data_IF_934790505582
#
_entry.id   IF_934790505582
#
_cell.length_a   1.000
_cell.length_b   1.000
_cell.length_c   1.000
_cell.angle_alpha   90.00
_cell.angle_beta   90.00
_cell.angle_gamma   90.00
#
_symmetry.space_group_name_H-M   'P 1'
#
loop_
_entity.id
_entity.type
_entity.pdbx_description
1 polymer ?
#
# COMPACT_ATOMS: atom_id res chain seq x y z
N UNK A 1 28.16 -1.67 -26.35
CA UNK A 1 27.62 -1.34 -24.91
C UNK A 1 28.64 -2.40 -23.92
N UNK A 2 30.17 -1.39 -23.25
CA UNK A 2 30.76 -2.25 -22.98
C UNK A 2 30.07 -3.01 -21.33
N UNK A 3 30.84 -4.00 -20.99
CA UNK A 3 29.89 -4.85 -19.53
C UNK A 3 29.83 -3.79 -18.62
N UNK A 4 30.62 -3.12 -17.85
CA UNK A 4 30.33 -1.97 -17.48
C UNK A 4 29.24 -1.02 -17.41
N UNK A 5 29.16 -0.53 -19.21
CA UNK A 5 27.93 0.16 -19.34
C UNK A 5 26.20 -0.42 -19.05
N UNK A 6 26.50 -1.70 -19.50
CA UNK A 6 25.33 -2.66 -19.05
C UNK A 6 24.97 -3.07 -17.06
N UNK A 7 26.19 -3.18 -16.54
CA UNK A 7 26.17 -3.36 -15.13
C UNK A 7 25.26 -1.76 -14.59
N UNK A 8 25.85 -0.40 -14.84
CA UNK A 8 25.79 0.72 -14.84
C UNK A 8 24.01 0.71 -14.85
N UNK A 9 23.65 0.55 -16.02
CA UNK A 9 22.62 0.92 -16.81
C UNK A 9 21.06 0.02 -15.77
N UNK A 10 21.60 -1.23 -15.69
CA UNK A 10 20.76 -2.32 -14.86
C UNK A 10 20.72 -1.66 -13.23
N UNK A 11 21.75 -0.92 -12.84
CA UNK A 11 21.43 -0.49 -11.18
C UNK A 11 20.85 0.94 -10.99
N UNK A 12 20.75 1.71 -11.93
CA UNK A 12 19.77 2.51 -12.61
C UNK A 12 18.32 2.54 -13.13
N UNK A 13 18.28 1.07 -13.61
CA UNK A 13 16.64 0.77 -13.89
C UNK A 13 16.10 0.19 -12.63
N UNK A 14 16.73 -0.39 -12.03
CA UNK A 14 16.32 -0.95 -10.64
C UNK A 14 16.04 0.60 -9.89
N UNK A 15 17.15 1.50 -9.39
CA UNK A 15 16.82 2.99 -9.12
C UNK A 15 16.20 3.41 -8.91
N UNK A 16 15.37 3.60 -10.09
CA UNK A 16 13.88 3.81 -11.22
C UNK A 16 13.13 3.68 -10.75
N UNK A 17 12.89 2.25 -10.47
CA UNK A 17 11.85 1.49 -10.47
C UNK A 17 11.91 2.03 -8.96
N UNK A 18 12.50 1.85 -7.41
CA UNK A 18 12.48 1.49 -6.37
C UNK A 18 11.93 2.86 -5.85
N UNK A 19 12.66 4.09 -6.56
CA UNK A 19 12.44 5.06 -6.18
C UNK A 19 10.62 5.84 -6.75
N UNK A 20 10.25 4.90 -7.53
CA UNK A 20 8.76 5.22 -7.78
C UNK A 20 7.88 4.36 -6.95
N UNK A 21 8.18 3.08 -6.71
CA UNK A 21 7.65 2.30 -5.79
C UNK A 21 7.57 3.53 -4.26
N UNK A 22 8.95 3.73 -4.02
CA UNK A 22 8.61 4.69 -2.45
C UNK A 22 7.49 5.43 -2.88
N UNK A 23 7.44 6.51 -3.81
CA UNK A 23 6.50 7.52 -4.01
C UNK A 23 5.58 6.46 -4.35
N UNK A 24 4.75 5.69 -4.72
CA UNK A 24 3.70 5.05 -4.31
C UNK A 24 3.08 4.56 -3.41
N UNK A 25 4.04 3.81 -2.21
CA UNK A 25 3.93 3.69 -0.56
C UNK A 25 3.72 4.73 -0.27
N UNK A 26 4.19 5.97 -0.29
CA UNK A 26 3.71 7.12 0.44
C UNK A 26 2.40 7.78 0.05
N UNK A 27 2.53 8.11 -1.37
CA UNK A 27 0.57 8.53 -1.72
C UNK A 27 0.28 7.55 -1.63
N UNK A 28 -0.33 6.64 -1.13
CA UNK A 28 -1.00 5.46 -0.67
C UNK A 28 -1.59 6.09 0.82
N UNK A 29 -0.14 6.50 1.62
CA UNK A 29 -0.34 6.57 3.47
C UNK A 29 -0.80 8.17 2.79
N UNK A 30 -0.52 8.81 2.17
CA UNK A 30 -1.19 10.48 2.21
C UNK A 30 -2.10 10.39 1.73
N UNK A 31 -2.81 9.69 1.52
CA UNK A 31 -4.42 10.03 0.28
C UNK A 31 -3.97 10.56 -0.78
N UNK A 32 -2.84 10.78 -1.35
CA UNK A 32 -2.71 11.74 -2.70
C UNK A 32 -3.00 9.95 -3.87
N UNK A 33 -3.34 10.28 -4.98
CA UNK A 33 -3.88 9.67 -5.97
C UNK A 33 -2.44 9.08 -6.50
N UNK A 34 -2.93 7.48 -6.40
CA UNK A 34 -2.06 6.83 -7.24
C UNK A 34 -1.66 6.65 -8.38
N UNK A 35 -2.55 7.46 -9.15
CA UNK A 35 -2.10 7.06 -10.85
C UNK A 35 -0.84 7.81 -11.22
N UNK A 36 -0.01 7.30 -11.77
CA UNK A 36 1.42 7.17 -11.89
C UNK A 36 1.52 8.82 -12.34
N UNK A 37 0.63 9.58 -13.76
CA UNK A 37 0.88 11.17 -13.84
C UNK A 37 0.64 11.73 -13.06
N UNK A 38 -0.12 11.50 -11.83
CA UNK A 38 -0.63 12.19 -10.77
C UNK A 38 0.26 12.44 -9.08
N UNK A 39 1.19 11.30 -9.32
CA UNK A 39 2.02 11.41 -8.71
C UNK A 39 3.60 12.07 -8.98
N UNK A 40 3.92 12.30 -10.51
CA UNK A 40 4.66 12.69 -11.27
C UNK A 40 4.57 14.19 -11.15
N UNK A 41 3.44 14.83 -10.85
CA UNK A 41 2.92 16.08 -10.44
C UNK A 41 2.86 16.38 -9.24
N UNK A 42 3.16 15.20 -7.96
CA UNK A 42 2.93 15.66 -6.81
C UNK A 42 4.62 16.48 -6.41
N UNK A 43 4.35 17.60 -5.80
CA UNK A 43 5.53 18.44 -5.23
C UNK A 43 6.52 17.86 -4.40
N UNK A 44 6.22 16.70 -3.47
CA UNK A 44 6.57 16.11 -2.45
C UNK A 44 7.39 14.36 -3.09
N UNK A 45 6.46 14.11 -3.92
CA UNK A 45 6.60 12.70 -4.20
C UNK A 45 6.97 12.55 -5.74
N UNK A 46 6.96 13.29 -6.52
CA UNK A 46 7.40 13.46 -7.52
C UNK A 46 8.48 13.79 -8.39
N UNK A 47 8.99 14.46 -10.01
CA UNK A 47 10.24 14.56 -10.18
C UNK A 47 10.50 16.58 -10.04
N UNK A 48 9.99 17.03 -9.47
CA UNK A 48 10.65 18.19 -9.01
C UNK A 48 12.13 18.30 -8.40
N UNK A 49 12.74 19.25 -8.51
CA UNK A 49 13.91 19.78 -7.81
C UNK A 49 13.39 19.87 -6.09
N UNK A 50 12.22 19.82 -5.82
CA UNK A 50 11.63 20.08 -4.28
C UNK A 50 11.33 18.94 -3.80
N UNK A 51 11.34 17.42 -4.90
CA UNK A 51 10.58 16.19 -4.24
C UNK A 51 11.59 15.93 -2.97
N UNK A 52 11.36 14.89 -2.26
CA UNK A 52 11.44 13.91 -1.38
C UNK A 52 12.76 13.13 -1.72
N UNK A 53 13.88 13.44 -1.57
CA UNK A 53 14.74 12.07 -2.20
C UNK A 53 14.36 10.67 -1.57
N UNK A 54 15.05 9.70 -1.97
CA UNK A 54 14.64 8.51 -1.46
C UNK A 54 14.79 7.96 -0.24
N UNK A 55 15.51 8.66 0.53
CA UNK A 55 16.08 8.26 1.90
C UNK A 55 15.32 8.91 2.70
N UNK A 56 14.79 10.05 2.28
CA UNK A 56 13.91 10.85 3.10
C UNK A 56 12.30 10.24 2.67
N UNK A 57 12.32 9.71 1.94
CA UNK A 57 10.89 8.54 1.73
C UNK A 57 10.60 7.03 2.51
N UNK A 58 12.11 6.63 2.44
CA UNK A 58 12.40 5.73 3.23
C UNK A 58 12.44 5.91 5.16
N UNK A 59 12.84 6.48 5.18
CA UNK A 59 12.71 7.49 6.74
C UNK A 59 11.26 7.74 7.22
N UNK A 60 10.36 8.18 6.26
CA UNK A 60 8.92 8.32 6.74
C UNK A 60 7.92 7.42 6.56
N UNK A 61 8.55 6.24 6.13
CA UNK A 61 7.86 5.05 5.83
C UNK A 61 8.45 4.46 7.31
N UNK A 62 9.71 4.73 7.82
CA UNK A 62 10.11 3.96 8.71
C UNK A 62 9.59 4.45 10.38
N UNK A 63 9.21 5.69 10.01
CA UNK A 63 8.44 6.31 10.98
C UNK A 63 6.90 5.92 11.25
N UNK A 64 6.97 5.80 10.34
CA UNK A 64 4.75 5.40 10.16
C UNK A 64 5.23 3.50 10.49
N UNK A 65 5.81 3.14 10.50
CA UNK A 65 6.08 1.76 10.78
C UNK A 65 6.22 0.60 9.83
N UNK A 66 5.74 1.18 8.17
CA UNK A 66 5.95 0.19 7.55
C UNK A 66 7.01 -0.24 6.55
N UNK A 67 7.83 0.13 7.15
CA UNK A 67 9.24 -0.10 7.27
C UNK A 67 9.73 -0.62 8.43
N UNK A 68 10.70 -1.84 8.74
CA UNK A 68 11.40 -2.13 9.53
C UNK A 68 12.61 -1.57 9.71
N UNK A 69 13.87 -1.53 10.74
CA UNK A 69 15.00 -1.02 10.58
C UNK A 69 15.67 -1.95 10.00
N UNK A 70 15.86 -3.24 10.00
CA UNK A 70 16.29 -4.03 8.97
C UNK A 70 16.08 -3.80 7.14
N UNK A 71 15.17 -4.05 7.41
CA UNK A 71 14.58 -3.39 5.74
C UNK A 71 14.88 -2.19 5.01
N UNK A 72 15.01 -1.17 5.83
CA UNK A 72 15.57 0.20 5.36
C UNK A 72 17.28 0.01 5.08
N UNK A 73 17.79 -1.33 6.13
CA UNK A 73 19.08 -1.41 5.87
C UNK A 73 19.40 -1.86 4.60
N UNK A 74 18.23 -2.73 3.81
CA UNK A 74 18.65 -3.47 2.52
C UNK A 74 18.41 -2.25 1.58
N UNK A 75 17.54 -1.68 1.75
CA UNK A 75 17.26 -0.05 0.89
C UNK A 75 18.26 0.68 0.62
N UNK A 76 18.72 1.22 1.89
CA UNK A 76 20.12 2.19 1.90
C UNK A 76 21.35 0.98 1.22
N UNK A 77 21.68 -0.39 1.62
CA UNK A 77 22.30 -1.02 0.80
C UNK A 77 22.23 -0.72 -0.99
N UNK A 78 21.24 -1.20 -1.04
CA UNK A 78 20.91 -0.97 -2.62
C UNK A 78 21.45 0.61 -3.17
N UNK A 79 20.94 1.70 -2.61
CA UNK A 79 21.06 2.87 -2.85
C UNK A 79 22.56 3.58 -2.71
N UNK A 80 23.38 2.81 -1.87
CA UNK A 80 24.58 3.33 -1.56
C UNK A 80 25.68 2.49 -3.43
N UNK A 81 24.76 0.83 -3.68
CA UNK A 81 25.34 0.55 -4.71
C UNK A 81 25.65 1.18 -5.56
N UNK A 82 24.24 2.18 -5.87
CA UNK A 82 23.55 2.58 -7.17
C UNK A 82 24.64 3.93 -6.74
N UNK A 83 24.79 4.50 -5.89
CA UNK A 83 25.55 5.97 -5.52
C UNK A 83 26.83 5.46 -6.17
N UNK A 84 27.65 4.62 -6.44
CA UNK A 84 29.13 4.08 -6.76
C UNK A 84 28.86 4.05 -8.21
N UNK A 85 27.73 3.33 -8.58
CA UNK A 85 27.94 3.36 -10.01
C UNK A 85 27.43 4.50 -10.89
N UNK A 86 26.48 5.76 -10.33
CA UNK A 86 26.08 7.06 -11.25
C UNK A 86 27.70 7.91 -10.71
N UNK A 87 27.88 8.01 -9.50
CA UNK A 87 28.67 9.11 -9.68
C UNK A 87 30.46 8.54 -9.65
N UNK A 88 30.71 7.57 -9.32
CA UNK A 88 31.94 6.82 -9.49
C UNK A 88 33.06 6.56 -10.77
N UNK A 89 33.19 6.79 -11.20
CA UNK A 89 33.81 6.42 -12.65
C UNK A 89 34.26 5.62 -12.71
N UNK A 90 35.10 4.97 -11.20
CA UNK A 90 35.95 3.67 -11.61
C UNK A 90 35.15 2.45 -10.94
N UNK A 91 33.94 2.61 -10.80
CA UNK A 91 32.98 1.70 -10.43
C UNK A 91 32.37 0.86 -11.94
N UNK A 92 33.38 0.26 -12.40
CA UNK A 92 33.21 -0.20 -13.37
C UNK A 92 32.87 -1.57 -13.37
N UNK A 93 32.46 -2.62 -12.02
CA UNK A 93 32.20 -3.91 -11.26
C UNK A 93 31.70 -3.73 -10.47
N UNK A 94 30.42 -4.96 -10.01
CA UNK A 94 30.06 -4.63 -8.68
C UNK A 94 31.00 -4.89 -7.55
N UNK A 95 31.96 -5.69 -7.50
CA UNK A 95 32.87 -5.96 -6.60
C UNK A 95 33.42 -4.02 -6.40
N UNK A 96 33.98 -4.22 -7.53
CA UNK A 96 34.27 -2.52 -7.43
C UNK A 96 33.43 -1.33 -6.38
N UNK A 97 32.20 -1.32 -7.20
CA UNK A 97 31.38 -0.39 -6.25
C UNK A 97 31.02 -0.81 -4.87
N UNK A 98 31.09 -2.06 -4.58
CA UNK A 98 31.42 -2.49 -3.31
C UNK A 98 32.28 -2.56 -2.40
N UNK A 99 33.40 -2.51 -3.19
CA UNK A 99 34.65 -2.43 -1.94
C UNK A 99 34.60 -1.14 -1.75
N UNK A 100 34.13 0.19 -2.06
CA UNK A 100 34.03 1.65 -2.23
C UNK A 100 33.14 1.86 -0.85
N UNK A 101 32.34 1.20 -0.30
CA UNK A 101 31.29 0.97 0.54
C UNK A 101 31.67 0.24 1.68
N UNK A 102 32.37 1.34 3.18
CA UNK A 102 32.70 0.37 4.46
C UNK A 102 32.00 -0.37 4.51
N UNK A 103 32.44 -1.69 4.83
CA UNK A 103 31.96 -2.37 5.52
C UNK A 103 30.36 -3.28 5.01
N UNK A 104 30.41 -3.03 3.23
CA UNK A 104 29.06 -3.14 2.55
C UNK A 104 29.23 -4.96 2.50
N UNK A 105 30.02 -5.47 1.94
CA UNK A 105 30.48 -6.35 1.20
C UNK A 105 30.46 -7.76 2.97
N UNK A 106 31.09 -7.50 4.10
CA UNK A 106 30.77 -8.30 5.15
C UNK A 106 29.29 -7.99 5.33
N UNK A 107 28.71 -7.36 5.27
CA UNK A 107 26.93 -7.18 5.19
C UNK A 107 26.02 -7.89 4.24
N UNK A 108 26.70 -7.90 3.18
CA UNK A 108 25.95 -8.87 1.72
C UNK A 108 26.01 -10.15 2.06
N UNK A 109 27.65 -10.66 2.81
CA UNK A 109 28.03 -12.25 3.32
C UNK A 109 26.78 -12.47 4.28
N UNK A 110 26.20 -12.04 5.32
CA UNK A 110 25.74 -12.53 6.68
C UNK A 110 23.69 -12.39 6.06
N UNK A 111 23.79 -11.13 4.99
CA UNK A 111 22.03 -11.00 4.92
C UNK A 111 22.21 -12.11 3.55
N UNK A 112 22.96 -12.42 2.47
CA UNK A 112 22.80 -13.55 1.70
C UNK A 112 23.68 -14.72 1.40
N UNK A 113 24.02 -15.19 2.43
CA UNK A 113 25.55 -16.09 2.73
C UNK A 113 25.59 -16.87 1.42
N UNK A 114 24.22 -17.42 0.93
CA UNK A 114 24.45 -18.38 -0.08
C UNK A 114 25.08 -18.28 -1.51
N UNK A 115 24.74 -16.99 -1.87
CA UNK A 115 25.45 -16.39 -2.85
C UNK A 115 27.13 -16.43 -3.06
N UNK A 116 27.56 -16.53 -1.67
CA UNK A 116 28.95 -17.16 -1.76
C UNK A 116 29.54 -17.92 -1.52
N UNK A 117 28.61 -19.12 -1.59
CA UNK A 117 29.32 -20.68 -2.18
C UNK A 117 29.91 -20.75 -2.83
N UNK A 118 30.98 -20.88 -3.47
CA UNK A 118 31.79 -21.98 -5.20
C UNK A 118 31.71 -20.99 -5.92
N UNK A 119 30.87 -19.83 -6.44
CA UNK A 119 30.85 -18.64 -6.67
C UNK A 119 31.84 -17.63 -6.93
N UNK A 120 32.31 -17.34 -8.56
CA UNK A 120 32.92 -15.87 -8.46
C UNK A 120 32.98 -14.67 -7.87
N UNK A 121 33.58 -13.56 -6.69
CA UNK A 121 33.17 -13.01 -6.25
C UNK A 121 31.88 -11.90 -7.04
N UNK A 122 32.69 -11.59 -7.99
CA UNK A 122 32.00 -10.55 -8.85
C UNK A 122 30.61 -11.36 -8.98
N UNK A 123 30.34 -12.73 -9.52
CA UNK A 123 28.98 -13.22 -9.67
C UNK A 123 28.12 -13.47 -8.50
N UNK A 124 28.88 -13.50 -7.43
CA UNK A 124 27.57 -13.68 -5.97
C UNK A 124 27.72 -11.88 -5.59
N UNK A 125 28.47 -10.63 -5.80
CA UNK A 125 28.21 -9.61 -5.56
C UNK A 125 26.52 -9.25 -6.43
N UNK A 126 26.72 -9.55 -7.80
CA UNK A 126 26.14 -9.17 -8.74
C UNK A 126 24.31 -10.02 -8.20
N UNK A 127 24.63 -10.90 -7.77
CA UNK A 127 23.33 -12.07 -6.95
C UNK A 127 22.70 -11.10 -6.20
N UNK A 128 23.58 -10.68 -5.36
CA UNK A 128 22.95 -9.68 -3.94
C UNK A 128 22.71 -8.69 -4.80
N UNK A 129 23.21 -8.31 -5.40
CA UNK A 129 22.45 -6.74 -6.41
C UNK A 129 21.03 -7.38 -6.44
N UNK A 130 20.92 -7.93 -7.00
CA UNK A 130 19.67 -8.13 -8.26
C UNK A 130 18.56 -8.51 -6.97
N UNK A 131 19.23 -9.57 -6.05
CA UNK A 131 18.33 -9.69 -4.56
C UNK A 131 18.02 -8.82 -3.67
N UNK A 132 18.56 -8.06 -3.63
CA UNK A 132 18.53 -6.32 -2.87
C UNK A 132 17.47 -5.67 -3.53
N UNK A 133 17.53 -5.69 -4.86
CA UNK A 133 16.44 -4.94 -5.88
C UNK A 133 15.15 -5.66 -4.98
N UNK A 134 15.19 -7.06 -5.35
CA UNK A 134 14.25 -7.63 -5.31
C UNK A 134 13.55 -7.82 -3.74
N UNK A 135 14.15 -7.62 -2.91
CA UNK A 135 13.77 -7.59 -1.18
C UNK A 135 13.29 -6.12 -1.15
N UNK A 136 13.96 -4.92 -1.71
CA UNK A 136 13.46 -4.04 -2.06
C UNK A 136 12.10 -3.67 -1.86
N UNK A 137 12.33 -4.38 -3.39
CA UNK A 137 10.48 -4.12 -4.25
C UNK A 137 9.54 -4.88 -3.47
N UNK A 138 10.04 -5.82 -2.78
CA UNK A 138 8.78 -6.84 -1.84
C UNK A 138 8.62 -5.78 -0.59
N UNK A 139 9.84 -5.46 0.10
CA UNK A 139 9.76 -3.88 1.40
C UNK A 139 8.75 -2.93 0.89
N UNK A 140 8.55 -2.34 -0.24
CA UNK A 140 7.79 -1.30 -0.99
C UNK A 140 6.88 -2.00 -0.97
N UNK A 141 6.44 -3.06 -1.40
CA UNK A 141 5.28 -3.65 -2.13
C UNK A 141 4.11 -3.88 -0.78
N UNK A 142 4.85 -4.69 0.64
CA UNK A 142 3.98 -5.14 1.55
C UNK A 142 3.13 -4.12 2.11
N UNK A 143 1.99 -4.48 2.54
CA UNK A 143 0.76 -3.49 2.84
C UNK A 143 1.19 -3.86 4.46
N UNK A 144 2.19 -3.01 5.55
CA UNK A 144 2.38 -3.68 6.79
C UNK A 144 2.28 -2.43 7.54
N UNK A 145 2.28 -2.43 9.37
CA UNK A 145 2.48 -1.33 9.83
C UNK A 145 1.33 0.04 9.73
N UNK A 146 2.07 1.14 9.25
CA UNK A 146 0.78 2.21 8.61
C UNK A 146 0.02 2.30 7.71
N UNK A 147 0.24 1.39 6.75
CA UNK A 147 -0.16 0.89 5.55
C UNK A 147 -1.20 0.15 5.66
N UNK A 148 -0.99 -1.22 6.70
CA UNK A 148 -1.83 -2.45 6.57
C UNK A 148 -3.16 -1.49 7.40
N UNK A 149 -2.25 -0.64 8.47
CA UNK A 149 -3.43 -0.41 9.53
C UNK A 149 -4.39 1.04 8.57
N UNK A 150 -4.36 1.19 8.15
CA UNK A 150 -5.10 2.59 6.84
C UNK A 150 -5.87 1.64 5.93
N UNK A 151 -4.95 0.58 5.44
CA UNK A 151 -6.24 0.24 4.18
C UNK A 151 -7.20 -0.62 5.39
N UNK A 152 -6.99 -1.56 6.54
CA UNK A 152 -7.99 -2.18 7.59
C UNK A 152 -9.28 -0.74 7.67
N UNK A 153 -8.71 0.37 8.13
CA UNK A 153 -9.75 1.45 8.27
C UNK A 153 -10.43 2.35 7.46
N UNK A 154 -9.63 1.72 6.23
CA UNK A 154 -10.59 2.25 4.85
C UNK A 154 -11.72 0.73 4.62
N UNK A 155 -11.46 0.01 4.68
CA UNK A 155 -11.91 -1.22 4.58
C UNK A 155 -13.35 -1.62 5.69
N UNK A 156 -13.45 -1.14 6.67
CA UNK A 156 -13.61 -1.04 7.60
C UNK A 156 -14.96 0.04 7.33
N UNK A 157 -14.41 1.22 6.92
CA UNK A 157 -15.58 2.31 6.68
C UNK A 157 -16.20 2.08 5.54
N UNK A 158 -16.05 1.68 4.28
CA UNK A 158 -16.86 0.72 3.39
C UNK A 158 -17.75 0.01 3.62
N UNK A 159 -17.31 -0.79 4.50
CA UNK A 159 -18.35 -1.94 5.20
C UNK A 159 -19.55 -1.05 6.05
N UNK A 160 -19.01 -0.29 6.65
CA UNK A 160 -19.94 0.73 7.17
C UNK A 160 -20.75 1.48 6.91
N UNK A 161 -20.41 2.09 5.48
CA UNK A 161 -21.19 3.09 4.43
C UNK A 161 -22.20 1.81 4.34
N UNK A 162 -21.66 0.98 3.64
CA UNK A 162 -22.41 -0.63 2.79
C UNK A 162 -23.84 -1.03 3.46
N UNK A 163 -23.46 -0.54 4.92
CA UNK A 163 -24.37 -1.16 5.90
C UNK A 163 -25.79 -0.36 6.44
N UNK A 164 -24.91 0.63 6.59
CA UNK A 164 -26.00 2.21 6.57
C UNK A 164 -26.81 2.54 5.64
N UNK A 165 -26.26 2.03 4.61
CA UNK A 165 -27.16 2.43 3.26
C UNK A 165 -27.62 1.46 2.82
N UNK A 166 -27.67 0.39 3.04
CA UNK A 166 -29.00 -0.64 3.65
C UNK A 166 -29.79 -0.83 4.27
N UNK A 167 -29.39 -0.17 5.23
CA UNK A 167 -30.44 -0.11 6.95
C UNK A 167 -31.40 1.19 6.27
N UNK A 168 -31.00 2.12 5.99
CA UNK A 168 -31.51 3.61 5.72
C UNK A 168 -32.55 2.76 4.58
N UNK A 169 -32.50 2.13 3.53
CA UNK A 169 -33.46 1.32 2.40
C UNK A 169 -34.48 0.85 2.76
N UNK A 170 -33.78 0.07 3.67
CA UNK A 170 -34.86 -1.18 4.15
C UNK A 170 -35.97 0.12 5.57
N UNK A 171 -35.52 0.82 6.00
CA UNK A 171 -35.94 1.92 7.16
C UNK A 171 -36.97 2.65 6.29
N UNK A 172 -36.90 3.12 4.75
CA UNK A 172 -37.27 3.43 3.94
C UNK A 172 -38.62 2.67 3.08
N UNK A 173 -38.35 1.98 2.84
CA UNK A 173 -39.27 1.05 2.55
C UNK A 173 -40.46 0.44 3.78
N UNK A 174 -39.48 0.00 4.88
CA UNK A 174 -40.98 -0.03 5.94
C UNK A 174 -41.95 0.82 6.49
N UNK A 175 -41.37 2.18 6.50
CA UNK A 175 -42.34 3.29 6.43
C UNK A 175 -43.08 3.43 5.50
N UNK A 176 -42.35 3.20 4.21
CA UNK A 176 -43.80 3.16 2.67
C UNK A 176 -44.68 2.07 3.19
N UNK A 177 -44.11 1.12 3.21
CA UNK A 177 -45.19 0.19 3.61
C UNK A 177 -46.58 0.42 4.77
N UNK A 178 -46.22 1.18 5.43
CA UNK A 178 -46.93 1.87 6.80
C UNK A 178 -48.10 2.96 6.51
N UNK A 179 -47.06 3.65 5.48
CA UNK A 179 -47.92 4.88 5.00
C UNK A 179 -48.95 4.87 3.98
N UNK A 180 -48.50 3.47 3.11
CA UNK A 180 -49.15 2.93 2.34
C UNK A 180 -50.43 2.17 2.72
N UNK A 181 -50.40 1.16 4.09
CA UNK A 181 -51.55 0.73 4.63
C UNK A 181 -52.25 1.66 5.12
N UNK A 182 -51.93 2.77 5.83
CA UNK A 182 -52.96 4.30 6.20
C UNK A 182 -53.46 4.77 5.10
N UNK A 183 -53.07 4.60 3.96
CA UNK A 183 -53.62 5.17 2.80
C UNK A 183 -54.69 4.79 2.39
N UNK A 184 -54.59 3.32 2.20
CA UNK A 184 -55.81 2.16 1.76
C UNK A 184 -56.70 1.72 2.57
N UNK A 185 -56.62 2.54 3.68
CA UNK A 185 -58.23 2.90 4.69
C UNK A 185 -58.64 3.35 4.03
N UNK A 186 -60.31 3.16 3.41
CA UNK A 186 -61.39 3.74 2.80
C UNK A 186 -62.08 4.42 4.45
N UNK A 187 -61.95 4.08 5.32
CA UNK A 187 -62.14 5.04 6.85
C UNK A 187 -61.69 6.06 6.91
N UNK A 188 -62.67 7.07 8.06
CA UNK A 188 -62.20 8.03 8.44
C UNK A 188 -61.21 7.94 9.35
N UNK A 189 -61.90 6.54 10.08
CA UNK A 189 -60.54 5.96 11.70
C UNK A 189 -60.02 5.10 11.22
N UNK A 190 -59.21 4.66 11.74
CA UNK A 190 -58.07 3.69 11.66
C UNK A 190 -57.91 3.06 13.25
N UNK A 191 -58.67 1.52 13.47
CA UNK A 191 -58.43 0.78 14.68
C UNK A 191 -57.05 1.15 15.00
N UNK A 192 -57.30 1.92 16.22
CA UNK A 192 -55.96 1.92 17.48
C UNK A 192 -55.29 0.44 17.52
N UNK A 193 -55.84 -0.16 17.88
CA UNK A 193 -55.09 -1.63 18.25
C UNK A 193 -54.33 -2.42 16.58
N UNK A 194 -54.99 -2.41 15.16
CA UNK A 194 -54.30 -2.31 14.11
C UNK A 194 -53.30 -1.67 13.72
N UNK A 195 -53.15 -0.11 13.81
CA UNK A 195 -52.00 0.71 13.92
C UNK A 195 -50.58 0.68 14.77
N UNK A 196 -51.57 -0.12 15.66
CA UNK A 196 -50.19 0.01 17.12
C UNK A 196 -49.73 -1.22 17.51
N UNK A 197 -50.54 -2.35 16.52
CA UNK A 197 -49.82 -3.62 15.96
C UNK A 197 -48.39 -3.85 14.82
N UNK A 198 -49.25 -2.34 13.92
CA UNK A 198 -47.99 -2.58 12.59
C UNK A 198 -46.95 -1.62 13.37
N UNK A 199 -46.99 -0.54 13.89
CA UNK A 199 -46.05 -0.14 14.02
C UNK A 199 -44.86 -0.55 15.29
N UNK A 200 -45.52 -1.57 15.83
CA UNK A 200 -44.90 -2.12 17.30
C UNK A 200 -43.94 -3.38 16.59
N UNK A 201 -44.93 -4.08 15.15
CA UNK A 201 -43.86 -4.82 14.07
C UNK A 201 -42.65 -4.20 13.33
N UNK A 202 -42.69 -3.02 12.96
CA UNK A 202 -41.91 -2.17 12.41
C UNK A 202 -40.49 -2.33 12.57
N UNK A 203 -40.48 -2.16 13.64
CA UNK A 203 -38.34 -2.50 14.55
C UNK A 203 -38.13 -3.57 14.21
N UNK A 204 -39.05 -4.86 14.30
CA UNK A 204 -38.43 -6.28 14.03
C UNK A 204 -38.69 -6.53 12.59
N UNK A 205 -39.13 -5.62 11.58
CA UNK A 205 -39.10 -5.90 10.14
C UNK A 205 -37.69 -5.74 9.48
N UNK A 206 -37.74 -4.22 10.10
CA UNK A 206 -36.64 -3.20 9.75
C UNK A 206 -35.16 -4.60 10.13
N UNK A 207 -34.99 -5.18 11.56
CA UNK A 207 -34.00 -5.74 11.89
C UNK A 207 -33.58 -7.05 11.38
N UNK A 208 -34.82 -7.46 10.59
CA UNK A 208 -35.20 -8.82 10.08
C UNK A 208 -34.13 -8.53 8.81
N UNK A 209 -35.17 -7.77 8.19
CA UNK A 209 -34.78 -7.52 6.45
C UNK A 209 -33.34 -7.05 6.24
N UNK A 210 -33.15 -6.64 7.52
CA UNK A 210 -31.69 -5.70 7.26
C UNK A 210 -30.34 -6.52 7.26
N UNK A 211 -30.58 -7.67 8.44
CA UNK A 211 -30.08 -8.80 8.56
C UNK A 211 -29.94 -9.99 7.18
N UNK A 212 -31.06 -9.98 6.59
CA UNK A 212 -30.94 -11.23 5.49
C UNK A 212 -30.33 -10.68 4.93
N UNK A 213 -30.73 -9.32 4.40
CA UNK A 213 -29.62 -8.69 3.39
C UNK A 213 -28.08 -8.17 3.26
N UNK A 214 -27.76 -7.98 4.48
CA UNK A 214 -26.21 -8.47 5.05
C UNK A 214 -25.87 -9.92 4.93
N UNK A 215 -26.11 -10.55 4.94
CA UNK A 215 -25.83 -12.06 4.57
C UNK A 215 -25.57 -12.16 3.03
N UNK A 216 -26.57 -11.83 1.95
CA UNK A 216 -27.05 -11.66 0.37
C UNK A 216 -25.50 -11.36 0.26
N UNK A 217 -25.21 -10.16 0.63
CA UNK A 217 -23.73 -9.14 -0.04
C UNK A 217 -22.72 -9.92 0.84
N UNK A 218 -22.52 -10.93 1.42
CA UNK A 218 -21.41 -11.33 1.89
C UNK A 218 -20.80 -13.17 1.34
#
# INVERSE_FOLDING_TARGET
MTDSSKKRLKVLEYSLTLELMASFSLAFLLDIDIEYDKIKESKSLGNSSSALSFNQKVNLLLDNKSITKDEKLKLESFMNIRNQFIHNKDAVSYTKAVSNISGLENRLKRIYPDFFKEIELEESIDNCVTELYNDSLSILGDFKGGRESKLIMQSERDIYVKKYKILKEIMESEIDEVNDFIKKQESEFIKKDDLVGMIGLLKYQIIVKTNQEYLKEE
#
